data_IF_799100305213
#
_entry.id   IF_799100305213
#
_cell.length_a   1.000
_cell.length_b   1.000
_cell.length_c   1.000
_cell.angle_alpha   90.00
_cell.angle_beta   90.00
_cell.angle_gamma   90.00
#
_symmetry.space_group_name_H-M   'P 1'
#
loop_
_entity.id
_entity.type
_entity.pdbx_description
1 polymer ?
#
# COMPACT_ATOMS: atom_id res chain seq x y z
N UNK A 1 23.19 -17.35 -5.87
CA UNK A 1 22.57 -17.90 -6.53
C UNK A 1 21.03 -17.42 -5.75
N UNK A 2 20.53 -16.57 -6.66
CA UNK A 2 18.96 -15.52 -6.26
C UNK A 2 18.10 -17.21 -6.47
N UNK A 3 17.67 -17.54 -5.85
CA UNK A 3 16.90 -18.84 -6.15
C UNK A 3 15.43 -18.88 -5.62
N UNK A 4 14.67 -18.77 -6.92
CA UNK A 4 13.06 -18.08 -7.32
C UNK A 4 12.90 -17.19 -6.64
N UNK A 5 12.08 -16.56 -7.46
CA UNK A 5 10.90 -15.11 -6.93
C UNK A 5 10.25 -15.54 -5.96
N UNK A 6 10.41 -15.90 -4.48
CA UNK A 6 9.81 -15.61 -3.75
C UNK A 6 8.34 -15.00 -3.63
N UNK A 7 8.75 -13.55 -3.79
CA UNK A 7 7.38 -12.79 -3.35
C UNK A 7 6.06 -13.13 -4.65
N UNK A 8 6.32 -13.28 -5.84
CA UNK A 8 5.27 -13.17 -6.96
C UNK A 8 5.12 -14.86 -6.89
N UNK A 9 5.65 -15.86 -6.32
CA UNK A 9 5.56 -17.45 -6.07
C UNK A 9 4.77 -17.14 -4.52
N UNK A 10 5.20 -16.27 -3.28
CA UNK A 10 4.21 -16.36 -2.73
C UNK A 10 2.54 -15.55 -2.56
N UNK A 11 2.90 -14.36 -3.27
CA UNK A 11 1.51 -14.02 -4.18
C UNK A 11 0.50 -14.86 -4.99
N UNK A 12 1.37 -16.00 -6.24
CA UNK A 12 0.27 -16.92 -6.69
C UNK A 12 -0.39 -18.02 -5.75
N UNK A 13 0.60 -18.40 -4.80
CA UNK A 13 -0.24 -19.90 -4.10
C UNK A 13 -1.08 -18.57 -2.92
N UNK A 14 -0.96 -17.34 -2.51
CA UNK A 14 -2.02 -16.82 -1.48
C UNK A 14 -3.02 -16.68 -2.62
N UNK A 15 -2.59 -16.20 -3.79
CA UNK A 15 -3.85 -15.66 -4.65
C UNK A 15 -5.08 -17.21 -4.96
N UNK A 16 -3.98 -18.30 -5.41
CA UNK A 16 -4.55 -19.72 -5.64
C UNK A 16 -5.62 -20.00 -4.26
N UNK A 17 -4.92 -19.78 -2.87
CA UNK A 17 -5.74 -20.25 -1.69
C UNK A 17 -7.25 -19.61 -1.87
N UNK A 18 -7.09 -18.10 -1.55
CA UNK A 18 -8.31 -17.77 -1.81
C UNK A 18 -9.53 -17.59 -2.98
N UNK A 19 -8.82 -18.02 -4.03
CA UNK A 19 -9.51 -18.02 -5.37
C UNK A 19 -10.44 -19.70 -5.11
N UNK A 20 -9.49 -20.41 -4.04
CA UNK A 20 -10.21 -21.84 -4.46
C UNK A 20 -11.15 -21.97 -3.20
N UNK A 21 -11.01 -20.82 -2.01
CA UNK A 21 -12.06 -20.83 -1.24
C UNK A 21 -13.15 -19.73 -1.43
N UNK A 22 -12.73 -18.89 -2.29
CA UNK A 22 -13.77 -18.44 -2.55
C UNK A 22 -14.81 -19.45 -3.24
N UNK A 23 -14.55 -20.23 -4.44
CA UNK A 23 -14.93 -21.07 -5.03
C UNK A 23 -15.97 -21.73 -4.50
N UNK A 24 -15.47 -22.81 -3.35
CA UNK A 24 -15.99 -23.75 -2.57
C UNK A 24 -17.00 -23.06 -1.38
N UNK A 25 -16.97 -22.40 -0.89
CA UNK A 25 -17.42 -21.87 0.47
C UNK A 25 -18.47 -20.82 -0.02
N UNK A 26 -18.69 -19.69 -1.29
CA UNK A 26 -19.37 -18.70 -1.56
C UNK A 26 -19.74 -18.66 -2.73
N UNK A 27 -19.28 -20.34 -3.54
CA UNK A 27 -20.16 -20.55 -4.92
C UNK A 27 -19.58 -19.74 -6.12
N UNK A 28 -18.42 -18.73 -6.20
CA UNK A 28 -18.03 -18.23 -7.08
C UNK A 28 -18.11 -16.90 -7.01
N UNK A 29 -18.58 -17.10 -9.22
CA UNK A 29 -18.88 -16.10 -9.67
C UNK A 29 -20.36 -16.26 -9.86
N UNK A 30 -20.80 -17.55 -9.71
CA UNK A 30 -22.37 -17.80 -10.03
C UNK A 30 -23.27 -17.34 -9.31
N UNK A 31 -23.06 -16.88 -7.75
CA UNK A 31 -23.83 -16.38 -6.96
C UNK A 31 -23.37 -15.34 -6.43
N UNK A 32 -23.65 -13.89 -7.19
CA UNK A 32 -23.78 -12.64 -6.90
C UNK A 32 -23.95 -12.16 -5.21
N UNK A 33 -23.01 -12.47 -4.69
CA UNK A 33 -22.76 -12.95 -2.81
C UNK A 33 -21.22 -12.24 -2.14
N UNK A 34 -21.42 -12.97 -1.39
CA UNK A 34 -19.67 -12.38 -0.63
C UNK A 34 -18.72 -13.23 -1.05
N UNK A 35 -18.57 -14.43 -2.10
CA UNK A 35 -17.93 -14.76 -2.99
C UNK A 35 -17.30 -14.02 -4.36
N UNK A 36 -17.96 -13.44 -4.55
CA UNK A 36 -17.81 -12.24 -5.89
C UNK A 36 -17.01 -11.48 -6.32
N UNK A 37 -16.57 -10.49 -5.03
CA UNK A 37 -15.64 -9.35 -4.79
C UNK A 37 -14.17 -10.13 -4.39
N UNK A 38 -13.98 -11.40 -3.75
CA UNK A 38 -12.64 -12.01 -3.29
C UNK A 38 -12.34 -13.17 -4.64
N UNK A 39 -13.41 -13.63 -5.11
CA UNK A 39 -13.06 -14.72 -6.42
C UNK A 39 -12.70 -13.33 -7.77
N UNK A 40 -13.29 -12.11 -7.97
CA UNK A 40 -12.56 -11.48 -9.32
C UNK A 40 -11.09 -11.01 -9.00
N UNK A 41 -10.92 -10.75 -7.39
CA UNK A 41 -9.52 -10.03 -7.04
C UNK A 41 -8.65 -10.62 -7.40
N UNK A 42 -8.41 -12.16 -6.59
CA UNK A 42 -7.61 -13.15 -6.39
C UNK A 42 -7.53 -13.84 -7.87
N UNK A 43 -8.23 -13.33 -8.79
CA UNK A 43 -8.53 -14.29 -10.56
C UNK A 43 -7.37 -13.22 -10.67
N UNK A 44 -7.55 -11.91 -10.91
CA UNK A 44 -6.75 -11.19 -10.99
C UNK A 44 -5.52 -10.83 -10.80
N UNK A 45 -5.07 -11.12 -9.60
CA UNK A 45 -4.10 -11.33 -8.59
C UNK A 45 -3.26 -12.71 -9.27
N UNK A 46 -4.00 -13.91 -9.39
CA UNK A 46 -3.41 -14.66 -9.61
C UNK A 46 -3.15 -14.58 -10.93
N UNK A 47 -3.80 -14.14 -12.11
CA UNK A 47 -3.44 -13.92 -13.67
C UNK A 47 -1.99 -12.82 -13.28
N UNK A 48 -1.60 -12.12 -12.72
CA UNK A 48 -0.48 -11.00 -12.15
C UNK A 48 0.65 -11.76 -11.84
N UNK A 49 0.19 -12.35 -10.86
CA UNK A 49 1.36 -12.84 -10.19
C UNK A 49 2.21 -14.17 -11.15
N UNK A 50 1.33 -15.10 -12.33
CA UNK A 50 1.95 -15.77 -13.24
C UNK A 50 2.50 -15.74 -14.29
N UNK A 51 1.99 -13.80 -14.51
CA UNK A 51 2.81 -13.11 -15.40
C UNK A 51 4.04 -12.86 -14.91
N UNK A 52 4.05 -12.16 -14.01
CA UNK A 52 5.34 -12.03 -12.89
C UNK A 52 6.57 -13.04 -12.75
N UNK A 53 5.94 -14.37 -12.14
CA UNK A 53 6.85 -15.15 -12.09
C UNK A 53 7.38 -16.17 -13.98
N UNK A 54 6.51 -15.64 -14.77
CA UNK A 54 6.40 -16.12 -16.25
C UNK A 54 7.86 -15.17 -16.81
N UNK A 55 7.84 -13.52 -16.48
CA UNK A 55 9.11 -12.51 -16.80
C UNK A 55 10.09 -12.76 -16.15
N UNK A 56 9.69 -13.21 -14.69
CA UNK A 56 11.14 -13.60 -13.99
C UNK A 56 11.88 -15.38 -14.16
N UNK A 57 10.87 -15.69 -14.83
CA UNK A 57 11.59 -17.42 -14.93
C UNK A 57 12.56 -16.96 -16.46
N UNK A 58 12.03 -15.96 -17.32
CA UNK A 58 12.22 -15.66 -18.98
C UNK A 58 13.65 -14.32 -18.88
N UNK A 59 13.18 -13.79 -17.97
CA UNK A 59 14.51 -12.60 -18.01
C UNK A 59 14.98 -13.41 -16.21
N UNK A 60 15.90 -14.12 -16.62
CA UNK A 60 16.70 -14.64 -15.52
C UNK A 60 18.46 -13.91 -15.31
N UNK A 61 17.94 -12.58 -15.19
CA UNK A 61 18.78 -11.60 -14.53
C UNK A 61 19.12 -11.55 -13.53
N UNK A 62 20.14 -12.10 -12.64
CA UNK A 62 20.70 -12.09 -11.54
C UNK A 62 21.13 -10.32 -11.60
N UNK A 63 19.86 -9.58 -11.00
CA UNK A 63 20.26 -8.56 -10.70
C UNK A 63 20.59 -9.39 -9.29
N UNK A 64 21.59 -8.91 -8.83
CA UNK A 64 22.38 -8.64 -7.22
C UNK A 64 21.88 -7.43 -6.68
N UNK A 65 20.69 -7.16 -6.44
CA UNK A 65 20.43 -5.97 -5.22
C UNK A 65 21.24 -6.05 -4.54
N UNK A 66 22.46 -5.72 -4.29
CA UNK A 66 23.39 -4.77 -3.13
C UNK A 66 22.31 -3.90 -2.45
N UNK A 67 21.78 -4.00 -1.80
CA UNK A 67 21.31 -3.35 -0.64
C UNK A 67 22.34 -2.32 -0.04
N UNK A 68 22.06 -0.79 -0.61
CA UNK A 68 23.30 0.52 -0.15
C UNK A 68 22.35 0.70 1.18
N UNK A 69 23.99 1.22 1.82
CA UNK A 69 23.37 1.55 3.41
C UNK A 69 22.48 2.72 3.14
N UNK A 70 22.36 3.70 1.79
CA UNK A 70 21.23 4.50 2.26
C UNK A 70 19.74 3.86 1.83
N UNK A 71 19.84 2.98 1.08
CA UNK A 71 18.25 2.04 0.85
C UNK A 71 18.08 1.92 2.28
N UNK A 72 18.91 1.18 2.63
CA UNK A 72 18.26 0.83 4.26
C UNK A 72 18.19 1.62 4.88
N UNK A 73 18.56 3.00 5.10
CA UNK A 73 18.52 4.09 5.74
C UNK A 73 17.34 4.98 5.45
N UNK A 74 17.04 5.44 4.00
CA UNK A 74 15.85 5.43 3.89
C UNK A 74 14.49 4.49 4.00
N UNK A 75 14.57 3.01 4.44
CA UNK A 75 13.40 2.33 4.33
C UNK A 75 13.42 2.46 5.80
N UNK A 76 13.96 2.19 6.48
CA UNK A 76 14.06 2.80 8.16
C UNK A 76 13.34 4.25 8.47
N UNK A 77 13.57 4.97 7.37
CA UNK A 77 13.02 6.33 7.98
C UNK A 77 11.56 6.36 7.55
N UNK A 78 11.14 5.57 5.87
CA UNK A 78 9.91 5.62 5.95
C UNK A 78 8.87 4.58 7.41
N UNK A 79 9.23 3.45 7.21
CA UNK A 79 8.98 2.62 8.67
C UNK A 79 8.73 3.53 10.17
N UNK A 80 9.85 3.98 10.76
CA UNK A 80 9.74 5.11 11.86
C UNK A 80 8.50 6.04 11.25
N UNK A 81 8.46 6.59 10.17
CA UNK A 81 7.80 7.84 9.63
C UNK A 81 6.47 7.09 9.82
N UNK A 82 6.23 5.75 9.42
CA UNK A 82 4.39 4.98 9.24
C UNK A 82 4.44 4.66 10.48
N UNK A 83 5.24 4.48 11.64
CA UNK A 83 4.55 4.18 12.85
C UNK A 83 4.17 5.09 13.61
N UNK A 84 5.27 6.20 13.47
CA UNK A 84 5.00 7.66 13.93
C UNK A 84 3.66 8.41 13.70
N UNK A 85 3.64 7.97 12.85
CA UNK A 85 1.82 8.72 11.70
C UNK A 85 0.41 7.69 12.80
N UNK A 86 1.30 6.12 12.98
CA UNK A 86 -0.43 5.82 13.47
C UNK A 86 -0.30 5.63 14.81
N UNK A 87 0.77 6.56 15.79
CA UNK A 87 0.80 6.58 17.02
C UNK A 87 0.49 7.97 16.91
N UNK A 88 0.65 8.87 16.33
CA UNK A 88 0.22 10.05 16.68
C UNK A 88 -1.65 10.74 16.25
N UNK A 89 -2.19 9.85 14.69
CA UNK A 89 -3.44 9.93 14.42
C UNK A 89 -4.29 9.93 14.92
N UNK A 90 -4.45 8.81 16.32
CA UNK A 90 -5.34 9.43 17.03
C UNK A 90 -5.27 10.60 17.96
N UNK A 91 -4.15 10.80 18.27
CA UNK A 91 -3.99 12.60 18.92
C UNK A 91 -4.18 13.40 18.09
N UNK A 92 -3.90 13.97 17.06
CA UNK A 92 -3.76 15.22 15.95
C UNK A 92 -5.15 14.89 15.34
N UNK A 93 -5.52 13.72 15.09
CA UNK A 93 -6.62 13.31 13.83
C UNK A 93 -5.86 13.10 12.33
N UNK A 94 -6.36 12.74 11.24
CA UNK A 94 -6.02 12.50 9.95
C UNK A 94 -5.45 13.63 9.56
N UNK A 95 -6.06 15.12 9.15
CA UNK A 95 -5.46 15.95 8.39
C UNK A 95 -4.61 16.87 9.24
N UNK A 96 -3.92 16.69 10.33
CA UNK A 96 -3.07 17.42 11.13
C UNK A 96 -1.89 16.39 10.65
N UNK A 97 -2.11 15.07 11.15
CA UNK A 97 -1.43 14.24 11.25
C UNK A 97 -0.10 14.13 9.19
N UNK A 98 -1.47 13.96 8.15
CA UNK A 98 -1.32 13.88 6.91
C UNK A 98 -0.26 14.81 6.71
N UNK A 99 -0.74 16.21 6.83
CA UNK A 99 -0.42 17.40 6.60
C UNK A 99 1.13 17.48 6.89
N UNK A 100 1.71 17.24 8.46
CA UNK A 100 2.88 16.64 9.05
C UNK A 100 3.58 15.89 8.44
N UNK A 101 3.07 15.34 8.00
CA UNK A 101 4.19 13.83 7.23
C UNK A 101 4.24 13.94 6.19
N UNK A 102 3.67 14.38 5.26
CA UNK A 102 4.14 14.97 3.70
C UNK A 102 4.96 16.16 3.96
N UNK A 103 4.55 16.73 4.59
CA UNK A 103 5.80 18.24 4.80
C UNK A 103 6.86 17.62 4.96
N UNK A 104 7.22 16.84 6.06
CA UNK A 104 8.60 16.14 6.78
C UNK A 104 9.55 15.69 5.66
N UNK A 105 8.60 14.53 4.68
CA UNK A 105 9.31 13.84 3.54
C UNK A 105 9.42 14.50 2.43
N UNK A 106 8.28 15.73 2.28
CA UNK A 106 9.03 16.50 1.42
C UNK A 106 10.34 16.91 1.37
N UNK A 107 10.21 17.82 2.87
CA UNK A 107 11.39 18.59 3.23
C UNK A 107 12.64 17.55 3.19
N UNK A 108 12.52 16.48 3.95
CA UNK A 108 13.85 15.53 3.52
C UNK A 108 14.35 15.40 2.12
N UNK A 109 13.62 15.28 1.30
CA UNK A 109 13.88 15.41 -0.34
C UNK A 109 14.28 16.48 -0.75
N UNK A 110 14.32 17.52 0.30
CA UNK A 110 14.99 18.71 -0.83
C UNK A 110 14.01 19.59 -1.21
N UNK A 111 12.81 19.58 -1.43
CA UNK A 111 11.41 20.25 -1.82
C UNK A 111 11.23 21.66 -1.68
N UNK A 112 10.98 23.05 -2.01
CA UNK A 112 11.14 24.11 -1.96
C UNK A 112 10.10 24.39 -0.84
N UNK A 113 10.06 24.99 -0.19
CA UNK A 113 9.26 24.88 1.23
C UNK A 113 7.85 25.66 0.62
N UNK A 114 7.41 26.48 0.33
CA UNK A 114 6.55 26.95 -0.02
C UNK A 114 5.55 25.72 -1.09
N UNK A 115 6.38 25.27 -2.16
CA UNK A 115 5.94 24.06 -2.57
C UNK A 115 5.43 23.20 -1.72
N UNK A 116 6.34 22.49 -0.73
CA UNK A 116 5.65 21.57 0.42
C UNK A 116 5.01 21.79 1.35
N UNK A 117 4.55 23.05 1.69
CA UNK A 117 3.26 23.60 1.95
C UNK A 117 1.76 23.15 1.59
N UNK A 118 2.12 23.64 0.01
CA UNK A 118 0.70 24.28 -0.24
C UNK A 118 0.21 22.50 -1.04
N UNK A 119 1.39 21.95 -1.32
CA UNK A 119 0.84 20.83 -1.57
C UNK A 119 0.49 19.52 -0.50
N UNK A 120 1.43 19.59 0.60
CA UNK A 120 1.30 18.85 1.74
C UNK A 120 -0.58 19.08 2.39
N UNK A 121 -1.04 20.55 2.19
CA UNK A 121 -1.99 21.25 2.83
C UNK A 121 -3.35 20.59 1.69
N UNK A 122 -2.61 21.04 0.52
CA UNK A 122 -3.99 20.24 -0.46
C UNK A 122 -4.30 19.13 -0.49
N UNK A 123 -3.29 18.35 -0.61
CA UNK A 123 -3.31 16.54 -0.61
C UNK A 123 -3.74 16.30 0.26
N UNK A 124 -3.73 16.77 1.69
CA UNK A 124 -4.46 16.30 3.18
C UNK A 124 -5.56 16.71 3.02
N UNK A 125 -6.29 17.84 2.60
CA UNK A 125 -7.32 18.05 2.58
C UNK A 125 -8.54 17.33 1.44
N UNK A 126 -7.87 16.78 0.59
CA UNK A 126 -8.94 16.71 -0.91
C UNK A 126 -9.14 15.02 -0.63
N UNK A 127 -7.78 14.19 0.35
CA UNK A 127 -8.12 13.37 0.91
C UNK A 127 -8.90 12.86 2.28
N UNK A 128 -8.64 13.79 2.64
CA UNK A 128 -10.09 14.36 3.90
C UNK A 128 -11.41 14.21 3.32
N UNK A 129 -11.63 15.18 2.40
CA UNK A 129 -12.72 15.30 1.66
C UNK A 129 -13.24 14.16 1.43
N UNK A 130 -12.69 13.57 0.00
CA UNK A 130 -12.99 12.78 -0.72
C UNK A 130 -13.59 11.47 0.65
N UNK A 131 -12.52 11.14 1.04
CA UNK A 131 -13.19 9.81 2.40
C UNK A 131 -14.08 10.09 3.35
N UNK A 132 -13.87 11.93 3.84
CA UNK A 132 -14.40 11.57 5.09
C UNK A 132 -16.10 12.19 4.63
N UNK A 133 -16.00 12.83 3.52
CA UNK A 133 -17.66 13.36 2.85
C UNK A 133 -18.67 12.77 1.24
N UNK A 134 -16.98 12.08 0.64
CA UNK A 134 -17.57 11.41 -0.52
C UNK A 134 -17.76 9.77 0.17
N UNK A 135 -17.01 9.31 0.73
CA UNK A 135 -16.71 7.99 0.96
C UNK A 135 -17.39 7.19 1.96
N UNK A 136 -17.83 8.35 2.93
CA UNK A 136 -18.36 8.14 4.45
C UNK A 136 -17.35 7.45 5.43
N UNK A 137 -16.06 7.73 5.05
CA UNK A 137 -15.59 6.39 5.79
C UNK A 137 -14.88 7.43 7.22
N UNK A 138 -15.34 6.68 8.07
CA UNK A 138 -14.56 7.14 9.50
C UNK A 138 -13.09 7.76 9.50
N UNK A 139 -12.85 8.72 9.90
CA UNK A 139 -11.73 8.80 10.16
C UNK A 139 -11.41 9.52 12.16
N UNK A 140 -10.78 9.31 12.37
CA UNK A 140 -10.36 9.82 14.60
C UNK A 140 -9.98 11.11 13.70
N UNK A 141 -10.79 12.15 14.52
CA UNK A 141 -10.83 13.67 14.58
C UNK A 141 -9.65 14.38 15.07
N UNK A 142 -9.13 13.19 15.97
CA UNK A 142 -7.90 13.84 17.33
C UNK A 142 -8.48 13.79 18.00
N UNK A 143 -7.91 13.97 19.50
CA UNK A 143 -7.94 14.52 20.92
C UNK A 143 -8.48 15.79 21.27
N UNK A 144 -7.91 17.15 19.74
CA UNK A 144 -7.43 17.82 19.78
C UNK A 144 -9.12 18.72 19.28
N UNK A 145 -9.71 17.94 18.76
CA UNK A 145 -11.25 18.63 18.17
C UNK A 145 -12.13 17.34 17.91
#
# INVERSE_FOLDING_TARGET
>A
MRIIPITPLFLLIFAMFIFGWSITQYGGISQYGAGFMPCIISGLLLFLAAIDVAIDIKHRHRNKVSLTFDEVKALLLVITVVLLFVLLLDILGFVICSFLLLFILMKIRGVRLLHSVIVSISASLIIWFIFARVLLVAFPEGILF
#
